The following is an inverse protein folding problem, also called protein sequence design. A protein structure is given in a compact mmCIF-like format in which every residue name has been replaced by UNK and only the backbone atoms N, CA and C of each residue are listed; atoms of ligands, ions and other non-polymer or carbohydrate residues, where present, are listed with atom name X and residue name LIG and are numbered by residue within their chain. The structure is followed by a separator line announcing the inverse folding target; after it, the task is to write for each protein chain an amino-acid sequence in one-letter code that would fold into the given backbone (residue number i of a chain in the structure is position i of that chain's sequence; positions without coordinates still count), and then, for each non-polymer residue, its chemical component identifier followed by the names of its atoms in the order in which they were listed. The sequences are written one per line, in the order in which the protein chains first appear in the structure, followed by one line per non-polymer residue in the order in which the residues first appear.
data_IF_446316128638
#
_entry.id   IF_446316128638
#
_cell.length_a   1.000
_cell.length_b   1.000
_cell.length_c   1.000
_cell.angle_alpha   90.00
_cell.angle_beta   90.00
_cell.angle_gamma   90.00
#
_symmetry.space_group_name_H-M   'P 1'
#
loop_
_entity.id
_entity.type
_entity.pdbx_description
1 polymer ?
#
# COMPACT_ATOMS: atom_id res chain seq x y z
N UNK A 1 10.58 -8.48 -7.16
CA UNK A 1 9.80 -7.93 -6.02
C UNK A 1 9.58 -9.35 -4.92
N UNK A 2 10.01 -8.83 -3.78
CA UNK A 2 9.87 -9.48 -2.08
C UNK A 2 9.10 -9.29 -1.63
N UNK A 3 7.96 -9.78 -2.04
CA UNK A 3 6.34 -9.95 -1.50
C UNK A 3 6.07 -11.46 -2.21
N UNK A 4 5.90 -12.29 -1.18
CA UNK A 4 4.97 -13.74 -1.52
C UNK A 4 4.04 -13.59 -2.59
N UNK A 5 2.96 -14.58 -3.14
CA UNK A 5 1.43 -14.44 -3.69
C UNK A 5 0.81 -14.69 -2.46
N UNK A 6 1.05 -15.19 -1.45
CA UNK A 6 0.06 -14.89 -0.06
C UNK A 6 0.17 -13.64 0.47
N UNK A 7 1.32 -13.01 0.65
CA UNK A 7 1.47 -11.64 1.44
C UNK A 7 0.90 -11.00 0.46
N UNK A 8 0.96 -11.21 -0.49
CA UNK A 8 0.02 -9.44 -1.86
C UNK A 8 -1.14 -9.98 -1.09
N UNK A 9 -1.86 -10.78 -1.09
CA UNK A 9 -3.44 -11.56 -0.78
C UNK A 9 -3.70 -11.25 0.30
N UNK A 10 -3.31 -11.29 1.44
CA UNK A 10 -3.67 -10.30 2.41
C UNK A 10 -3.05 -9.50 2.89
N UNK A 11 -2.42 -8.69 2.06
CA UNK A 11 -2.63 -7.15 1.81
C UNK A 11 -3.83 -6.59 1.55
N UNK A 12 -4.10 -7.29 0.17
CA UNK A 12 -5.63 -6.72 -0.63
C UNK A 12 -6.88 -7.01 0.56
N UNK A 13 -6.86 -8.55 0.97
CA UNK A 13 -7.78 -8.73 2.13
C UNK A 13 -7.94 -7.54 3.48
N UNK A 14 -6.44 -7.41 4.07
CA UNK A 14 -6.80 -6.38 4.85
C UNK A 14 -7.04 -4.98 4.53
N UNK A 15 -6.77 -4.53 3.46
CA UNK A 15 -7.25 -2.75 2.64
C UNK A 15 -8.27 -3.33 2.22
N UNK A 16 -9.10 -4.15 1.79
CA UNK A 16 -10.30 -4.48 1.78
C UNK A 16 -11.30 -4.00 3.00
N UNK A 17 -10.96 -4.74 3.83
CA UNK A 17 -11.73 -4.98 4.98
C UNK A 17 -11.46 -3.83 6.08
N UNK A 18 -10.71 -3.01 5.63
CA UNK A 18 -10.58 -1.22 6.77
C UNK A 18 -10.93 -0.01 5.99
N UNK A 19 -10.46 -0.31 4.79
CA UNK A 19 -10.82 1.09 3.73
C UNK A 19 -11.96 0.81 2.86
N UNK A 20 -12.20 -0.44 2.77
CA UNK A 20 -13.95 -1.01 1.65
C UNK A 20 -13.29 -1.07 0.34
N UNK A 21 -14.18 -1.01 -0.58
CA UNK A 21 -13.72 -1.68 -1.97
C UNK A 21 -13.88 0.04 -2.64
N UNK A 22 -13.16 -0.25 -3.80
CA UNK A 22 -12.57 1.10 -4.55
C UNK A 22 -11.34 1.30 -4.06
N UNK A 23 -10.25 0.71 -3.73
CA UNK A 23 -9.06 0.69 -2.89
C UNK A 23 -8.50 -0.25 -4.62
N UNK A 24 -7.67 0.70 -5.37
CA UNK A 24 -5.89 0.48 -5.46
C UNK A 24 -5.10 0.68 -4.66
N UNK A 25 -4.66 -0.69 -4.83
CA UNK A 25 -3.15 -1.10 -4.22
C UNK A 25 -2.27 -1.54 -5.13
N UNK A 26 -0.87 -0.16 -4.99
CA UNK A 26 0.29 -0.43 -5.28
C UNK A 26 1.65 -0.64 -4.46
N UNK A 27 2.91 -1.70 -4.35
CA UNK A 27 3.93 -1.77 -4.39
C UNK A 27 4.94 -0.59 -4.63
N UNK A 28 5.42 -0.10 -4.01
CA UNK A 28 6.89 1.22 -4.47
C UNK A 28 7.71 0.77 -3.65
N UNK A 29 8.97 1.46 -3.92
CA UNK A 29 9.81 1.23 -3.36
C UNK A 29 10.78 -0.13 -3.10
N UNK A 30 11.59 -0.37 -1.92
CA UNK A 30 12.59 -0.84 -2.10
C UNK A 30 12.59 -2.57 -2.04
N UNK A 31 10.87 -2.76 -1.81
CA UNK A 31 10.91 -4.01 -2.05
C UNK A 31 10.33 -4.69 -3.68
N UNK A 32 10.33 -3.74 -4.41
CA UNK A 32 10.78 -4.01 -5.72
C UNK A 32 12.04 -4.82 -6.80
N UNK A 33 13.11 -4.02 -5.95
CA UNK A 33 13.62 -4.86 -6.16
C UNK A 33 14.56 -5.94 -5.36
N UNK A 34 14.79 -6.86 -6.20
CA UNK A 34 14.89 -8.41 -5.52
C UNK A 34 16.66 -8.25 -5.14
N UNK A 35 17.57 -7.16 -5.44
CA UNK A 35 18.97 -7.60 -5.07
C UNK A 35 18.44 -6.80 -3.64
N UNK A 36 18.12 -6.27 -3.27
CA UNK A 36 18.09 -5.56 -1.98
C UNK A 36 17.98 -5.95 -1.05
N UNK A 37 18.50 -5.75 0.36
CA UNK A 37 18.28 -6.24 1.59
C UNK A 37 17.63 -5.59 2.84
N UNK A 38 16.85 -6.42 3.49
CA UNK A 38 15.96 -5.76 4.18
C UNK A 38 14.79 -4.46 3.62
N UNK A 39 14.55 -3.83 4.98
CA UNK A 39 13.36 -2.37 4.04
C UNK A 39 12.21 -2.59 4.13
N UNK A 40 11.78 -2.23 4.15
CA UNK A 40 10.03 -1.72 4.89
C UNK A 40 8.85 -1.94 3.52
N UNK A 41 7.60 -2.45 4.01
CA UNK A 41 6.83 -2.34 2.87
C UNK A 41 6.16 -0.82 2.28
N UNK A 42 6.56 -0.39 1.55
CA UNK A 42 5.85 0.75 0.93
C UNK A 42 4.61 0.60 -0.06
N UNK A 43 3.69 1.20 0.47
CA UNK A 43 2.22 0.84 -0.42
C UNK A 43 1.35 2.30 -0.53
N UNK A 44 1.16 2.20 -1.51
CA UNK A 44 0.49 3.38 -2.33
C UNK A 44 -1.02 2.57 -2.65
N UNK A 45 -1.70 3.96 -1.37
CA UNK A 45 -3.45 3.36 -1.99
C UNK A 45 -3.94 4.23 -2.36
N UNK A 46 -4.99 4.23 -3.85
CA UNK A 46 -5.36 5.23 -4.42
C UNK A 46 -6.95 4.54 -3.76
N UNK A 47 -7.18 5.12 -3.21
CA UNK A 47 -9.34 5.29 -3.16
C UNK A 47 -9.69 6.12 -3.72
N UNK A 48 -11.12 5.95 -4.20
CA UNK A 48 -12.69 6.71 -4.44
C UNK A 48 -12.90 7.69 -3.39
N UNK A 49 -12.66 6.98 -2.25
CA UNK A 49 -12.79 7.78 -0.96
C UNK A 49 -12.19 7.91 -0.13
N UNK A 50 -12.19 9.14 0.65
CA UNK A 50 -10.81 9.24 1.97
C UNK A 50 -10.63 8.08 2.23
N UNK A 51 -9.62 7.76 2.85
CA UNK A 51 -9.05 6.66 4.11
C UNK A 51 -9.01 7.37 5.28
N UNK A 52 -9.30 7.53 5.85
CA UNK A 52 -9.62 8.35 7.16
C UNK A 52 -8.10 8.01 8.35
N UNK A 53 -7.92 8.69 9.18
CA UNK A 53 -6.86 8.71 9.94
C UNK A 53 -6.98 7.55 10.64
N UNK A 54 -7.88 7.23 10.85
CA UNK A 54 -7.69 5.83 12.48
C UNK A 54 -8.20 4.45 11.03
N UNK A 55 -8.90 4.84 9.71
CA UNK A 55 -8.32 3.55 8.76
C UNK A 55 -6.94 3.27 8.42
N UNK A 56 -6.22 4.45 8.10
CA UNK A 56 -4.58 4.41 8.26
C UNK A 56 -3.52 3.64 9.25
N UNK A 57 -4.31 4.24 10.53
CA UNK A 57 -3.51 3.39 11.44
C UNK A 57 -3.40 2.07 12.00
N UNK A 58 -4.62 1.67 11.73
CA UNK A 58 -5.58 0.55 11.64
C UNK A 58 -5.10 -0.25 10.17
N UNK A 59 -5.20 0.02 9.33
CA UNK A 59 -3.97 -0.67 8.17
C UNK A 59 -2.78 -0.58 8.48
N UNK A 60 -1.54 0.24 9.38
CA UNK A 60 -0.36 0.08 9.37
C UNK A 60 0.15 -1.38 10.28
N UNK A 61 -1.38 -0.65 11.62
CA UNK A 61 -0.74 -1.90 12.25
C UNK A 61 -1.12 -3.05 11.71
N UNK A 62 -2.35 -3.59 11.38
CA UNK A 62 -2.52 -4.76 10.66
C UNK A 62 -1.96 -5.03 10.02
N UNK A 63 -1.61 -5.06 9.13
CA UNK A 63 -0.16 -5.09 8.05
C UNK A 63 0.78 -5.43 8.87
N UNK A 64 1.70 -4.35 9.70
CA UNK A 64 3.02 -4.66 10.15
C UNK A 64 2.95 -5.88 11.15
N UNK A 65 1.89 -6.17 11.45
CA UNK A 65 1.83 -7.71 12.75
C UNK A 65 1.45 -9.23 11.46
N UNK A 66 1.07 -8.92 10.46
CA UNK A 66 0.94 -10.32 9.44
C UNK A 66 2.20 -10.23 8.33
N UNK A 67 2.86 -9.36 8.11
CA UNK A 67 4.02 -9.27 7.61
C UNK A 67 5.32 -9.53 8.29
N UNK A 68 5.27 -9.27 9.74
CA UNK A 68 6.50 -8.84 10.37
C UNK A 68 7.28 -7.97 10.16
N UNK A 69 6.80 -6.87 9.49
CA UNK A 69 7.84 -5.92 8.51
C UNK A 69 7.12 -4.75 8.75
N UNK A 70 8.08 -3.74 8.92
CA UNK A 70 7.69 -2.34 9.06
C UNK A 70 6.51 -1.68 8.04
N UNK A 71 5.67 -1.49 7.92
CA UNK A 71 5.00 -0.99 6.91
C UNK A 71 4.38 0.75 6.52
N UNK A 72 4.53 1.64 5.50
CA UNK A 72 4.88 3.04 5.09
C UNK A 72 3.81 2.90 4.04
N UNK A 73 2.53 4.06 4.72
CA UNK A 73 1.20 3.85 3.60
C UNK A 73 1.38 5.51 3.35
N UNK A 74 1.13 5.43 1.55
CA UNK A 74 0.86 6.75 1.28
C UNK A 74 -0.44 6.58 0.87
N UNK A 75 -1.75 7.85 0.96
CA UNK A 75 -3.10 7.20 0.92
C UNK A 75 -3.15 8.33 0.04
N UNK A 76 -3.73 8.73 -1.21
CA UNK A 76 -4.26 9.36 -2.14
C UNK A 76 -5.82 9.62 -2.75
N UNK A 77 -6.92 10.21 -2.55
CA UNK A 77 -8.11 9.97 -2.68
C UNK A 77 -8.36 10.99 -4.10
N UNK A 78 -9.05 10.22 -5.00
CA UNK A 78 -9.33 10.08 -5.96
C UNK A 78 -9.82 11.90 -6.20
N UNK A 79 -10.17 12.79 -7.18
CA UNK A 79 -10.02 13.84 -7.52
C UNK A 79 -9.40 15.15 -6.40
N UNK A 80 -8.19 14.72 -6.12
CA UNK A 80 -6.94 15.42 -5.63
C UNK A 80 -5.93 15.66 -6.39
N UNK A 81 -5.22 16.58 -6.64
CA UNK A 81 -3.85 16.56 -7.28
C UNK A 81 -3.09 15.79 -6.23
N UNK A 82 -2.07 15.17 -7.52
CA UNK A 82 -1.17 14.64 -6.88
C UNK A 82 0.22 15.48 -6.18
N UNK A 83 0.60 15.21 -5.02
CA UNK A 83 1.55 15.42 -4.64
C UNK A 83 2.99 15.21 -5.61
N UNK A 84 3.92 16.14 -5.55
CA UNK A 84 5.32 15.69 -6.48
C UNK A 84 5.86 14.31 -5.85
N UNK A 85 5.62 13.75 -4.59
CA UNK A 85 6.48 12.51 -4.10
C UNK A 85 5.41 11.42 -4.17
N UNK A 86 3.77 11.59 -4.30
CA UNK A 86 2.90 10.99 -4.50
C UNK A 86 2.98 10.44 -6.24
N UNK A 87 3.03 11.03 -6.91
CA UNK A 87 3.49 10.79 -8.19
C UNK A 87 4.12 10.13 -8.57
N UNK A 88 5.70 10.73 -8.28
CA UNK A 88 6.76 10.00 -8.40
C UNK A 88 6.62 8.56 -7.59
N UNK A 89 6.16 8.04 -6.60
CA UNK A 89 5.82 6.85 -5.90
C UNK A 89 4.78 5.93 -6.97
N UNK A 90 4.06 6.55 -7.25
CA UNK A 90 2.93 6.15 -8.00
C UNK A 90 3.55 5.39 -9.65
N UNK A 91 4.17 6.45 -10.34
CA UNK A 91 4.91 6.00 -11.54
C UNK A 91 6.18 5.08 -11.67
N UNK A 92 6.63 4.99 -10.06
CA UNK A 92 7.26 3.31 -10.21
C UNK A 92 6.89 2.21 -8.97
N UNK A 93 5.78 2.21 -9.18
CA UNK A 93 4.91 1.56 -8.66
C UNK A 93 4.48 0.23 -8.87
N UNK A 94 4.36 -0.64 -8.71
CA UNK A 94 3.45 -2.02 -9.28
C UNK A 94 2.16 -2.28 -8.95
N UNK A 95 0.91 -2.06 -9.83
CA UNK A 95 -0.13 -2.86 -8.71
C UNK A 95 -0.35 -4.05 -8.91
N UNK A 96 -0.57 -4.31 -7.06
CA UNK A 96 -0.38 -5.26 -6.59
C UNK A 96 -2.41 -6.02 -7.04
N UNK A 97 -3.22 -5.17 -7.20
CA UNK A 97 -5.18 -5.53 -7.68
C UNK A 97 -5.42 -3.94 -7.27
N UNK A 98 -6.66 -4.53 -7.04
CA UNK A 98 -7.97 -3.58 -6.75
C UNK A 98 -8.88 -4.57 -5.39
N UNK A 99 -9.17 -3.23 -4.84
CA UNK A 99 -10.08 -4.10 -3.17
C UNK A 99 -11.31 -3.29 -3.58
#
# INVERSE_FOLDING_TARGET
MRLTIEQRRLILETVNRVAGEGVDVYLFGSRLDDGAKGGDVDLFLEAERPVSFLQRAQLKWRLEAMLGLPVDLICKTGGNDASPFQAIAKSRAVKLGNC
#
